data_IF_203513719698
#
_entry.id   IF_203513719698
#
_cell.length_a   1.000
_cell.length_b   1.000
_cell.length_c   1.000
_cell.angle_alpha   90.00
_cell.angle_beta   90.00
_cell.angle_gamma   90.00
#
_symmetry.space_group_name_H-M   'P 1'
#
loop_
_entity.id
_entity.type
_entity.pdbx_description
1 polymer ?
#
# COMPACT_ATOMS: atom_id res chain seq x y z
N UNK A 1 16.66 1.95 -5.05
CA UNK A 1 15.66 1.91 -5.36
C UNK A 1 15.00 2.80 -6.75
N UNK A 2 15.67 3.82 -7.01
CA UNK A 2 15.24 5.18 -8.40
C UNK A 2 15.93 4.45 -9.45
N UNK A 3 17.10 3.64 -9.47
CA UNK A 3 17.28 2.84 -10.42
C UNK A 3 16.52 1.48 -10.72
N UNK A 4 15.63 1.61 -10.48
CA UNK A 4 14.93 -0.30 -10.31
C UNK A 4 13.71 0.89 -11.16
N UNK A 5 13.12 1.96 -11.06
CA UNK A 5 12.17 2.81 -11.01
C UNK A 5 11.92 2.44 -12.31
N UNK A 6 12.19 2.80 -13.62
CA UNK A 6 12.15 2.73 -15.03
C UNK A 6 12.12 1.71 -15.17
N UNK A 7 12.56 0.44 -14.59
CA UNK A 7 11.67 -0.68 -15.24
C UNK A 7 10.14 -1.06 -15.16
N UNK A 8 9.89 -0.29 -14.43
CA UNK A 8 7.91 -0.85 -14.86
C UNK A 8 7.48 0.39 -15.96
N UNK A 9 8.36 1.08 -16.62
CA UNK A 9 7.88 1.93 -17.82
C UNK A 9 7.29 1.05 -18.64
N UNK A 10 7.90 -0.20 -18.90
CA UNK A 10 6.90 -0.69 -19.70
C UNK A 10 5.56 -1.36 -19.37
N UNK A 11 5.64 -1.73 -18.24
CA UNK A 11 4.37 -1.72 -17.81
C UNK A 11 3.19 -0.58 -18.05
N UNK A 12 3.82 0.50 -17.67
CA UNK A 12 3.33 1.82 -17.84
C UNK A 12 3.09 2.66 -19.24
N UNK A 13 3.72 2.49 -19.96
CA UNK A 13 3.43 2.43 -21.37
C UNK A 13 2.96 1.52 -22.46
N UNK A 14 2.58 0.63 -21.91
CA UNK A 14 1.85 -1.16 -22.76
C UNK A 14 0.88 -0.42 -23.63
N UNK A 15 1.45 -1.12 -24.94
CA UNK A 15 0.12 -0.15 -25.58
C UNK A 15 -1.38 -0.87 -25.85
N UNK A 16 -1.55 -1.81 -25.51
CA UNK A 16 -2.57 -2.20 -24.88
C UNK A 16 -3.48 -1.60 -23.73
N UNK A 17 -3.26 -0.88 -23.38
CA UNK A 17 -3.73 0.11 -22.65
C UNK A 17 -4.56 1.02 -23.31
N UNK A 18 -6.13 1.51 -22.68
CA UNK A 18 -6.67 2.56 -22.74
C UNK A 18 -6.32 4.02 -22.33
N UNK A 19 -6.87 5.11 -22.56
CA UNK A 19 -6.14 6.14 -21.88
C UNK A 19 -6.22 6.24 -20.54
N UNK A 20 -7.58 5.91 -19.95
CA UNK A 20 -7.83 5.94 -18.59
C UNK A 20 -7.35 4.88 -17.79
N UNK A 21 -6.96 3.73 -18.39
CA UNK A 21 -5.98 2.48 -17.99
C UNK A 21 -4.72 2.69 -17.66
N UNK A 22 -3.94 3.32 -18.57
CA UNK A 22 -2.76 4.02 -18.47
C UNK A 22 -2.57 4.89 -17.33
N UNK A 23 -3.54 5.63 -17.30
CA UNK A 23 -3.27 7.33 -16.02
C UNK A 23 -3.78 6.00 -14.66
N UNK A 24 -4.51 5.26 -14.77
CA UNK A 24 -5.11 4.70 -13.23
C UNK A 24 -3.84 3.55 -13.27
N UNK A 25 -2.76 3.10 -14.00
CA UNK A 25 -1.93 2.04 -13.49
C UNK A 25 -0.42 3.19 -13.38
N UNK A 26 -0.40 4.51 -13.94
CA UNK A 26 0.32 5.35 -13.51
C UNK A 26 0.45 5.81 -12.34
N UNK A 27 -0.76 6.31 -11.92
CA UNK A 27 -1.41 7.11 -10.54
C UNK A 27 -0.73 6.00 -9.55
N UNK A 28 -0.92 4.62 -9.62
CA UNK A 28 -0.90 3.42 -8.44
C UNK A 28 0.75 3.33 -8.29
N UNK A 29 1.58 3.03 -10.11
CA UNK A 29 2.62 3.42 -9.77
C UNK A 29 3.41 4.15 -9.59
N UNK A 30 3.01 5.66 -9.48
CA UNK A 30 3.46 6.80 -8.77
C UNK A 30 3.43 6.93 -7.57
N UNK A 31 2.50 6.76 -7.44
CA UNK A 31 2.24 6.82 -5.57
C UNK A 31 2.61 5.58 -4.48
N UNK A 32 3.01 4.38 -5.09
CA UNK A 32 3.51 3.48 -4.80
C UNK A 32 5.38 3.55 -4.26
N UNK A 33 5.61 4.19 -5.44
CA UNK A 33 7.16 4.99 -5.76
C UNK A 33 7.53 6.21 -4.97
N UNK A 34 6.05 7.26 -4.43
CA UNK A 34 6.54 8.10 -3.41
C UNK A 34 6.49 7.50 -2.13
N UNK A 35 5.65 6.91 -1.75
CA UNK A 35 5.19 6.08 -0.32
C UNK A 35 7.07 5.56 0.02
N UNK A 36 6.97 4.72 -1.14
CA UNK A 36 8.46 3.97 -1.03
C UNK A 36 9.70 4.71 -0.54
N UNK A 37 9.70 5.84 -1.92
CA UNK A 37 11.28 7.06 -1.24
C UNK A 37 10.73 7.62 -0.04
N UNK A 38 9.55 8.12 0.41
CA UNK A 38 9.54 8.85 1.47
C UNK A 38 9.85 7.83 3.15
N UNK A 39 9.56 6.55 3.05
CA UNK A 39 9.68 5.41 4.01
C UNK A 39 11.13 5.36 4.16
N UNK A 40 11.98 4.86 3.00
CA UNK A 40 13.09 5.17 2.84
C UNK A 40 14.02 6.29 3.24
N UNK A 41 13.47 7.62 3.18
CA UNK A 41 13.67 8.59 3.52
C UNK A 41 14.00 8.75 5.14
N UNK A 42 12.56 8.03 5.77
CA UNK A 42 12.12 8.25 7.24
C UNK A 42 13.33 7.23 7.85
N UNK A 43 13.43 5.95 6.94
CA UNK A 43 14.48 5.03 7.49
C UNK A 43 15.90 5.59 7.62
N UNK A 44 16.69 6.48 6.58
CA UNK A 44 17.53 6.74 6.71
C UNK A 44 17.79 7.98 7.84
N UNK A 45 16.94 8.56 8.40
CA UNK A 45 16.50 9.58 9.65
C UNK A 45 16.68 8.72 10.84
N UNK A 46 16.73 7.44 10.91
CA UNK A 46 16.30 6.18 12.19
C UNK A 46 14.84 6.22 12.63
N UNK A 47 13.84 7.47 11.39
CA UNK A 47 12.42 7.08 12.23
C UNK A 47 11.96 5.86 11.57
N UNK A 48 11.82 4.11 12.40
CA UNK A 48 11.69 3.27 12.06
C UNK A 48 10.29 3.29 11.75
N UNK A 49 9.73 3.65 13.28
CA UNK A 49 7.74 3.75 13.38
C UNK A 49 7.09 4.31 12.50
N UNK A 50 8.06 5.62 12.05
CA UNK A 50 6.77 6.33 11.53
C UNK A 50 7.33 5.90 10.10
N UNK A 51 8.49 5.19 9.05
CA UNK A 51 8.42 4.81 7.95
C UNK A 51 7.58 2.87 8.10
N UNK A 52 7.22 2.67 9.14
CA UNK A 52 6.27 1.54 9.35
C UNK A 52 4.99 1.95 8.86
N UNK A 53 4.47 2.56 9.68
CA UNK A 53 3.11 4.01 9.52
C UNK A 53 3.16 3.79 7.84
N UNK A 54 3.95 4.43 7.09
CA UNK A 54 3.98 5.18 5.74
C UNK A 54 3.97 3.72 4.37
N UNK A 55 4.68 2.46 5.17
CA UNK A 55 5.02 1.26 4.11
C UNK A 55 3.63 0.58 4.10
N UNK A 56 2.31 1.10 5.12
CA UNK A 56 0.96 0.70 4.60
C UNK A 56 0.87 1.09 3.13
N UNK A 57 0.89 2.52 3.12
CA UNK A 57 0.92 2.89 1.83
C UNK A 57 1.44 2.28 0.26
N UNK A 58 3.01 1.77 0.73
CA UNK A 58 3.56 0.53 -0.08
C UNK A 58 2.66 -0.44 -0.23
N UNK A 59 2.40 -0.88 1.15
CA UNK A 59 1.80 -2.50 0.47
C UNK A 59 0.22 -2.14 0.05
N UNK A 60 -0.37 -1.27 0.18
CA UNK A 60 -2.13 -1.10 -0.50
C UNK A 60 -1.92 -0.71 -1.98
N UNK A 61 -0.70 0.38 -2.05
CA UNK A 61 -0.72 0.38 -3.55
C UNK A 61 -0.19 -0.73 -4.75
N UNK A 62 0.73 -1.75 -3.90
CA UNK A 62 0.91 -2.78 -4.57
C UNK A 62 -0.20 -3.77 -4.86
N UNK A 63 -0.70 -4.54 -3.27
CA UNK A 63 -2.10 -5.01 -3.97
C UNK A 63 -3.28 -4.77 -4.35
N UNK A 64 -3.15 -3.45 -4.41
CA UNK A 64 -4.12 -2.43 -5.81
C UNK A 64 -3.87 -3.09 -7.14
N UNK A 65 -2.83 -2.26 -7.73
CA UNK A 65 -2.27 -2.73 -8.35
C UNK A 65 -1.81 -4.03 -9.19
N UNK A 66 -1.38 -5.21 -8.08
CA UNK A 66 -1.50 -6.65 -8.53
C UNK A 66 -2.72 -7.28 -8.93
N UNK A 67 -3.92 -6.37 -8.17
CA UNK A 67 -5.39 -7.04 -8.02
C UNK A 67 -5.83 -6.47 -9.55
N UNK A 68 -5.27 -5.40 -9.55
CA UNK A 68 -5.79 -5.03 -10.95
C UNK A 68 -5.44 -6.04 -12.31
N UNK A 69 -3.71 -5.88 -12.30
CA UNK A 69 -2.98 -6.57 -13.14
C UNK A 69 -3.54 -8.29 -12.84
N UNK A 70 -4.37 -8.80 -12.34
CA UNK A 70 -4.30 -10.27 -12.13
C UNK A 70 -4.43 -11.22 -12.80
N UNK A 71 -5.22 -10.89 -13.78
CA UNK A 71 -5.58 -11.33 -15.65
C UNK A 71 -6.53 -10.23 -16.31
N UNK A 72 -6.31 -10.44 -17.25
CA UNK A 72 -6.62 -9.96 -18.36
C UNK A 72 -8.54 -9.80 -18.32
N UNK A 73 -8.91 -11.17 -18.03
CA UNK A 73 -10.36 -11.09 -17.99
C UNK A 73 -11.44 -10.52 -16.87
N UNK A 74 -10.47 -10.07 -16.04
CA UNK A 74 -11.09 -9.24 -14.93
C UNK A 74 -10.95 -8.00 -14.79
N UNK A 75 -9.42 -7.64 -15.70
CA UNK A 75 -9.18 -6.36 -15.70
C UNK A 75 -10.26 -5.08 -15.84
N UNK A 76 -10.74 -5.03 -17.15
CA UNK A 76 -12.02 -4.41 -17.30
C UNK A 76 -12.68 -4.13 -16.17
N UNK A 77 -13.33 -4.97 -15.52
CA UNK A 77 -14.44 -4.74 -14.15
C UNK A 77 -13.56 -4.18 -13.42
N UNK A 78 -12.22 -4.56 -13.12
CA UNK A 78 -11.66 -3.59 -11.41
C UNK A 78 -11.23 -2.86 -12.03
N UNK A 79 -10.70 -2.55 -12.86
CA UNK A 79 -11.07 -1.09 -13.17
C UNK A 79 -11.81 -0.37 -13.27
N UNK A 80 -12.93 -0.60 -14.01
CA UNK A 80 -14.53 0.42 -13.61
C UNK A 80 -14.77 0.56 -11.93
N UNK A 81 -14.60 -0.72 -11.28
CA UNK A 81 -14.98 -0.55 -10.26
C UNK A 81 -13.71 0.48 -9.40
N UNK A 82 -12.24 0.78 -9.42
CA UNK A 82 -11.64 1.00 -9.02
C UNK A 82 -11.68 2.54 -9.29
N UNK A 83 -11.36 2.52 -10.74
CA UNK A 83 -11.28 4.65 -11.19
C UNK A 83 -12.46 4.71 -11.53
N UNK A 84 -13.95 4.39 -11.38
CA UNK A 84 -15.03 5.01 -11.57
C UNK A 84 -15.67 4.91 -10.34
N UNK A 85 -15.77 3.76 -9.73
CA UNK A 85 -17.18 3.40 -8.96
C UNK A 85 -16.74 3.61 -7.63
N UNK A 86 -15.16 3.54 -7.26
CA UNK A 86 -15.19 3.78 -5.70
C UNK A 86 -15.00 5.32 -5.66
N UNK A 87 -14.07 6.52 -6.50
CA UNK A 87 -14.64 7.62 -6.53
C UNK A 87 -15.53 8.17 -6.37
N UNK A 88 -16.82 7.91 -7.00
CA UNK A 88 -18.31 7.89 -6.95
C UNK A 88 -18.63 7.83 -5.38
N UNK A 89 -18.55 6.71 -4.76
CA UNK A 89 -18.93 6.36 -3.74
C UNK A 89 -17.96 7.10 -2.22
N UNK A 90 -16.69 7.35 -2.33
CA UNK A 90 -15.82 8.42 -2.09
C UNK A 90 -16.28 9.53 -1.37
N UNK A 91 -17.29 10.61 -3.30
CA UNK A 91 -17.77 11.40 -3.29
C UNK A 91 -18.92 11.71 -2.50
N UNK A 92 -19.21 10.52 -2.19
CA UNK A 92 -20.82 10.05 -1.29
C UNK A 92 -20.62 10.25 -0.23
N UNK A 93 -19.58 9.98 0.69
CA UNK A 93 -18.39 10.11 1.84
C UNK A 93 -18.37 11.30 2.42
N UNK A 94 -17.55 12.45 1.27
CA UNK A 94 -16.75 13.31 1.50
C UNK A 94 -18.24 14.36 1.24
N UNK A 95 -19.13 13.91 0.50
CA UNK A 95 -20.46 15.26 0.66
C UNK A 95 -20.68 15.11 2.09
N UNK A 96 -20.77 14.11 2.50
CA UNK A 96 -21.88 13.75 4.40
C UNK A 96 -20.92 14.56 4.92
N UNK A 97 -19.34 14.66 4.98
CA UNK A 97 -18.47 15.04 6.10
C UNK A 97 -18.53 16.20 5.71
N UNK A 98 -18.38 16.90 4.70
CA UNK A 98 -18.47 18.00 4.49
C UNK A 98 -19.79 18.76 4.93
N UNK A 99 -20.95 18.47 4.93
CA UNK A 99 -22.15 18.76 5.03
C UNK A 99 -22.37 18.75 7.02
N UNK A 100 -21.53 17.86 7.53
CA UNK A 100 -22.12 17.55 9.08
C UNK A 100 -20.52 18.92 9.39
N UNK A 101 -19.89 18.87 8.68
CA UNK A 101 -18.80 19.66 9.16
C UNK A 101 -19.21 21.25 8.93
N UNK A 102 -19.58 21.66 7.98
CA UNK A 102 -20.50 22.96 7.42
C UNK A 102 -21.44 23.03 8.27
N UNK A 103 -22.70 22.10 8.77
CA UNK A 103 -23.02 22.21 9.72
C UNK A 103 -22.78 23.04 11.21
N UNK A 104 -21.75 22.70 11.88
CA UNK A 104 -21.04 22.90 12.99
C UNK A 104 -20.43 24.29 13.20
N UNK A 105 -20.64 24.78 12.04
CA UNK A 105 -19.54 26.05 12.52
C UNK A 105 -20.51 27.09 12.10
N UNK A 106 -19.98 28.08 12.57
CA UNK A 106 -20.87 29.71 12.52
C UNK A 106 -20.79 30.37 11.59
N UNK A 107 -20.21 30.34 10.62
CA UNK A 107 -19.85 30.69 9.60
C UNK A 107 -20.24 30.00 8.57
N UNK A 108 -20.82 29.15 8.32
CA UNK A 108 -20.53 28.17 6.93
C UNK A 108 -20.41 28.86 5.35
N UNK A 109 -20.35 30.25 5.06
CA UNK A 109 -20.47 30.72 4.19
C UNK A 109 -18.75 31.46 3.71
N UNK A 110 -18.16 31.69 5.28
CA UNK A 110 -17.10 32.49 4.54
C UNK A 110 -15.90 31.78 3.43
N UNK A 111 -15.15 32.67 3.22
CA UNK A 111 -14.41 31.85 1.63
C UNK A 111 -13.23 30.82 2.39
N UNK A 112 -12.97 31.28 3.65
CA UNK A 112 -11.99 29.89 3.84
C UNK A 112 -12.31 28.31 4.07
N UNK A 113 -13.83 28.10 3.78
CA UNK A 113 -14.64 27.40 3.50
C UNK A 113 -14.94 26.94 2.48
N UNK A 114 -14.30 27.13 1.55
CA UNK A 114 -14.89 27.29 -0.08
C UNK A 114 -14.51 25.82 -0.36
N UNK A 115 -13.13 24.79 -0.12
CA UNK A 115 -12.80 23.86 -0.68
C UNK A 115 -13.50 22.68 0.00
N UNK A 116 -14.02 23.11 1.10
CA UNK A 116 -15.34 22.07 1.66
C UNK A 116 -16.55 22.17 1.09
N UNK A 117 -17.06 23.55 1.05
CA UNK A 117 -18.19 23.56 0.25
C UNK A 117 -18.43 22.77 -1.28
N UNK A 118 -16.89 23.17 -1.92
CA UNK A 118 -16.87 22.41 -3.08
C UNK A 118 -17.14 20.63 -3.06
N UNK A 119 -17.00 19.92 -2.53
CA UNK A 119 -16.89 18.63 -1.83
C UNK A 119 -18.25 18.35 -1.37
N UNK A 120 -19.71 19.26 -1.66
CA UNK A 120 -20.63 19.07 -1.20
C UNK A 120 -21.71 18.82 -2.76
N UNK A 121 -22.02 17.85 -2.84
CA UNK A 121 -22.59 17.60 -3.80
C UNK A 121 -24.16 18.02 -4.22
N UNK A 122 -24.85 18.45 -4.83
CA UNK A 122 -25.96 18.62 -5.90
C UNK A 122 -26.98 17.41 -5.55
N UNK A 123 -28.13 18.15 -4.39
CA UNK A 123 -28.93 17.19 -3.69
C UNK A 123 -29.37 15.92 -5.00
N UNK A 124 -29.44 16.05 -6.34
CA UNK A 124 -30.11 15.76 -7.49
C UNK A 124 -28.91 14.62 -7.36
N UNK A 125 -27.58 14.78 -7.92
CA UNK A 125 -26.26 14.04 -8.02
C UNK A 125 -26.67 12.84 -6.63
N UNK A 126 -26.31 13.64 -5.83
CA UNK A 126 -26.07 12.52 -4.42
C UNK A 126 -27.19 11.61 -4.27
N UNK A 127 -28.80 11.77 -4.24
CA UNK A 127 -29.80 11.04 -4.36
C UNK A 127 -29.55 9.97 -6.03
N UNK A 128 -28.89 10.69 -6.97
CA UNK A 128 -28.46 9.37 -8.12
C UNK A 128 -27.59 8.56 -7.32
N UNK A 129 -26.32 9.18 -6.95
CA UNK A 129 -25.26 8.42 -6.75
C UNK A 129 -25.70 7.54 -5.87
N UNK A 130 -26.48 7.83 -4.43
CA UNK A 130 -27.30 6.92 -3.63
C UNK A 130 -27.76 5.91 -3.97
N UNK A 131 -29.17 5.96 -5.60
CA UNK A 131 -29.49 4.89 -5.61
C UNK A 131 -28.58 4.17 -6.31
N UNK A 132 -27.79 4.75 -7.03
CA UNK A 132 -26.56 3.71 -8.14
C UNK A 132 -25.83 2.88 -7.26
N UNK A 133 -25.53 3.10 -6.31
CA UNK A 133 -24.87 2.46 -5.61
C UNK A 133 -24.91 2.41 -3.76
N UNK A 134 -26.18 1.58 -3.60
CA UNK A 134 -26.97 0.90 -2.15
C UNK A 134 -25.83 0.64 -1.31
N UNK A 135 -26.45 0.73 0.06
CA UNK A 135 -25.90 0.88 0.84
C UNK A 135 -24.99 -0.52 1.65
N UNK A 136 -25.15 -1.54 0.82
CA UNK A 136 -25.14 -3.04 0.98
C UNK A 136 -23.47 -3.03 -0.15
N UNK A 137 -24.20 -2.47 -1.40
CA UNK A 137 -23.48 -2.25 -2.59
C UNK A 137 -21.60 -1.72 -1.92
N UNK A 138 -21.77 -0.46 -1.39
CA UNK A 138 -20.67 0.43 -1.04
C UNK A 138 -19.78 -0.53 0.02
N UNK A 139 -20.87 -0.90 0.86
CA UNK A 139 -19.96 -2.03 1.89
C UNK A 139 -18.82 -3.19 1.37
N UNK A 140 -19.98 -3.80 0.08
CA UNK A 140 -18.95 -5.07 -0.20
C UNK A 140 -17.78 -4.34 -1.14
N UNK A 141 -17.66 -3.05 -2.18
CA UNK A 141 -16.99 -2.38 -2.71
C UNK A 141 -15.49 -2.29 -0.83
N UNK A 142 -15.72 -1.76 -0.54
CA UNK A 142 -14.96 -1.69 0.90
C UNK A 142 -14.47 -2.89 1.35
N UNK A 143 -15.04 -3.98 1.33
CA UNK A 143 -14.29 -5.14 1.63
C UNK A 143 -13.82 -5.70 0.71
N UNK A 144 -14.16 -5.76 -0.70
CA UNK A 144 -13.65 -6.08 -1.41
C UNK A 144 -12.48 -5.21 -1.68
N UNK A 145 -12.08 -4.19 -2.12
CA UNK A 145 -10.55 -3.44 -1.78
C UNK A 145 -10.17 -2.56 -0.90
N UNK A 146 -10.62 -3.41 0.12
CA UNK A 146 -9.83 -3.43 1.42
C UNK A 146 -8.64 -4.26 1.13
N UNK A 147 -7.50 -3.90 2.06
CA UNK A 147 -6.17 -4.73 1.87
C UNK A 147 -5.99 -6.12 2.33
N UNK A 148 -7.45 -6.79 3.61
CA UNK A 148 -7.76 -7.84 3.22
C UNK A 148 -8.41 -8.70 2.69
N UNK A 149 -9.35 -7.82 2.20
CA UNK A 149 -9.85 -8.32 0.85
C UNK A 149 -9.26 -8.77 -0.38
N UNK A 150 -8.78 -7.58 -1.16
CA UNK A 150 -7.35 -8.12 -2.00
C UNK A 150 -6.80 -9.25 -1.96
N UNK A 151 -5.88 -9.10 -0.53
CA UNK A 151 -5.31 -10.30 0.01
C UNK A 151 -5.52 -11.51 0.24
N UNK A 152 -6.77 -11.85 0.65
CA UNK A 152 -7.18 -13.10 0.78
C UNK A 152 -8.16 -13.65 -0.90
N UNK A 153 -8.54 -12.78 -1.86
CA UNK A 153 -8.73 -12.85 -2.73
C UNK A 153 -7.42 -12.90 -4.34
N UNK A 154 -6.23 -12.88 -3.80
CA UNK A 154 -5.21 -13.22 -4.64
C UNK A 154 -5.17 -14.56 -3.52
N UNK A 155 -4.36 -14.56 -2.55
CA UNK A 155 -3.62 -15.99 -1.79
C UNK A 155 -5.09 -16.64 -1.71
N UNK A 156 -6.19 -17.14 -2.62
CA UNK A 156 -7.03 -17.99 -2.57
C UNK A 156 -7.54 -18.26 -4.19
N UNK A 157 -6.35 -17.65 -5.21
CA UNK A 157 -6.79 -17.64 -6.18
C UNK A 157 -5.54 -19.48 -6.95
N UNK A 158 -6.68 -19.36 -8.13
CA UNK A 158 -5.37 -20.86 -8.38
C UNK A 158 -3.86 -20.29 -8.76
N UNK A 159 -3.43 -19.19 -8.92
CA UNK A 159 -2.45 -18.57 -9.53
C UNK A 159 -1.33 -18.66 -8.10
N UNK A 160 -0.34 -19.75 -8.21
CA UNK A 160 0.44 -19.97 -7.80
C UNK A 160 1.57 -18.51 -6.97
N UNK A 161 1.59 -17.67 -8.17
CA UNK A 161 2.77 -16.36 -7.90
C UNK A 161 1.74 -15.73 -6.13
N UNK A 162 0.49 -15.86 -6.34
CA UNK A 162 0.17 -15.18 -4.96
C UNK A 162 -0.49 -16.13 -3.70
N UNK A 163 0.36 -17.47 -3.80
CA UNK A 163 -0.08 -18.29 -2.78
C UNK A 163 0.83 -17.89 -1.39
N UNK A 164 2.00 -17.18 -2.03
CA UNK A 164 2.68 -16.84 -0.70
C UNK A 164 2.45 -14.95 0.00
N UNK A 165 1.35 -14.55 -0.30
CA UNK A 165 1.73 -13.17 -0.25
C UNK A 165 0.64 -12.52 0.88
N UNK A 166 0.27 -14.14 2.08
CA UNK A 166 -0.34 -14.20 3.50
C UNK A 166 0.75 -13.53 4.10
N UNK A 167 2.41 -13.11 3.76
CA UNK A 167 3.52 -13.04 4.47
C UNK A 167 3.57 -11.35 4.66
N UNK A 168 2.92 -10.74 3.44
CA UNK A 168 2.41 -9.33 3.97
C UNK A 168 1.39 -8.61 4.95
N UNK A 169 1.09 -10.13 5.14
CA UNK A 169 -0.31 -9.50 6.74
C UNK A 169 0.47 -9.04 7.51
N UNK A 170 1.65 -9.56 8.00
CA UNK A 170 2.15 -9.07 9.37
C UNK A 170 2.53 -7.76 9.46
N UNK A 171 3.59 -7.25 8.52
CA UNK A 171 3.74 -5.83 8.52
C UNK A 171 2.90 -5.21 8.20
N UNK A 172 2.05 -5.45 7.34
CA UNK A 172 0.83 -4.33 7.44
C UNK A 172 -0.04 -4.23 8.58
N UNK A 173 -0.10 -5.55 9.68
CA UNK A 173 -0.87 -5.50 10.88
C UNK A 173 -0.25 -4.17 12.17
N UNK A 174 1.42 -4.84 11.97
CA UNK A 174 1.95 -4.12 13.21
C UNK A 174 1.83 -2.08 12.44
N UNK A 175 2.03 -2.48 11.45
CA UNK A 175 2.04 -1.08 11.11
C UNK A 175 0.26 -0.27 11.21
N UNK A 176 -1.19 -1.04 11.48
CA UNK A 176 -1.97 -0.83 11.65
C UNK A 176 -2.05 -0.43 13.17
N UNK A 177 -1.76 -1.37 14.22
CA UNK A 177 -1.61 -0.60 15.65
C UNK A 177 -0.97 0.36 15.69
N UNK A 178 0.25 0.81 15.37
CA UNK A 178 1.02 1.55 15.19
C UNK A 178 0.24 2.92 15.12
N UNK A 179 -0.21 2.77 13.72
CA UNK A 179 -1.41 4.00 12.87
C UNK A 179 -2.50 4.06 13.76
N UNK A 180 -3.10 3.18 14.30
CA UNK A 180 -4.71 3.33 15.43
C UNK A 180 -3.77 3.91 16.52
N UNK A 181 -2.95 3.61 16.77
CA UNK A 181 -2.11 3.69 18.68
C UNK A 181 -2.93 3.27 19.06
N UNK A 182 -3.40 2.06 19.09
CA UNK A 182 -3.46 1.11 20.10
C UNK A 182 -2.90 0.56 20.95
N UNK A 183 -3.26 -0.42 21.91
CA UNK A 183 -2.28 -0.50 23.14
C UNK A 183 -0.81 -1.40 22.50
N UNK A 184 -1.43 -2.10 21.66
CA UNK A 184 0.61 -2.84 20.91
C UNK A 184 0.76 -1.83 20.13
N UNK A 185 0.11 -0.92 19.64
CA UNK A 185 1.04 0.03 18.56
C UNK A 185 1.88 1.23 19.34
N UNK A 186 1.37 1.66 20.80
CA UNK A 186 2.33 2.49 21.82
C UNK A 186 3.24 1.85 22.23
N UNK A 187 3.12 0.20 22.61
CA UNK A 187 3.87 -0.11 24.05
C UNK A 187 4.65 -1.17 22.80
N UNK A 188 4.92 -1.57 21.91
CA UNK A 188 5.77 -1.92 21.11
C UNK A 188 7.29 -1.08 20.71
N UNK A 189 7.16 0.30 20.68
CA UNK A 189 8.30 1.27 20.48
C UNK A 189 8.46 1.35 21.93
N UNK A 190 8.19 1.58 23.06
CA UNK A 190 8.66 1.86 24.19
C UNK A 190 9.19 0.42 24.69
N UNK A 191 9.07 -0.81 24.52
CA UNK A 191 9.20 -1.72 24.66
C UNK A 191 11.06 -1.75 24.15
N UNK A 192 10.98 -1.58 22.81
CA UNK A 192 12.09 -1.59 22.08
C UNK A 192 12.97 -0.69 22.63
N UNK A 193 12.89 0.25 23.30
CA UNK A 193 13.58 1.38 23.31
C UNK A 193 14.02 1.51 25.25
N UNK A 194 13.28 0.68 26.06
CA UNK A 194 13.71 0.08 27.47
C UNK A 194 14.61 -1.04 27.47
N UNK A 195 14.88 -1.80 26.24
CA UNK A 195 15.95 -2.66 26.40
C UNK A 195 17.15 -2.02 26.40
N UNK A 196 18.35 -3.03 26.99
CA UNK A 196 19.31 -2.79 27.13
C UNK A 196 20.28 -2.22 25.60
N UNK A 197 21.16 -0.88 25.62
CA UNK A 197 21.78 -0.80 24.77
C UNK A 197 21.71 -2.01 22.89
N UNK A 198 22.42 -2.88 23.56
CA UNK A 198 23.47 -3.57 22.39
C UNK A 198 22.06 -4.45 21.75
N UNK A 199 21.11 -4.62 22.99
CA UNK A 199 19.65 -5.49 22.45
C UNK A 199 18.96 -4.54 21.36
N UNK A 200 18.66 -3.28 22.29
CA UNK A 200 17.76 -2.07 21.20
C UNK A 200 18.65 -1.95 20.12
N UNK A 201 20.00 -1.85 19.95
CA UNK A 201 20.68 -1.59 18.56
C UNK A 201 20.77 -2.88 17.48
N UNK A 202 20.69 -3.91 17.81
CA UNK A 202 20.38 -4.82 17.10
C UNK A 202 19.00 -5.28 16.74
N UNK A 203 18.14 -5.18 17.80
CA UNK A 203 16.83 -5.16 17.19
C UNK A 203 16.15 -3.44 16.12
N UNK A 204 16.93 -2.67 16.43
CA UNK A 204 16.68 -1.53 15.50
C UNK A 204 17.52 -1.86 14.00
N UNK A 205 18.60 -2.43 13.85
CA UNK A 205 19.11 -3.08 12.47
C UNK A 205 18.15 -4.53 11.86
N UNK A 206 17.86 -4.95 12.80
CA UNK A 206 16.63 -5.95 12.02
C UNK A 206 15.83 -5.06 11.39
N UNK A 207 15.25 -4.49 12.60
CA UNK A 207 13.76 -3.89 11.86
C UNK A 207 14.13 -2.77 10.50
N UNK A 208 15.17 -2.18 10.53
CA UNK A 208 15.34 -1.18 9.38
C UNK A 208 15.37 -2.01 8.00
N UNK A 209 16.32 -3.46 8.23
CA UNK A 209 16.66 -4.19 7.11
C UNK A 209 15.32 -4.88 6.91
N UNK A 210 14.33 -5.14 7.55
CA UNK A 210 13.01 -5.74 7.14
C UNK A 210 12.31 -4.67 6.15
N UNK A 211 12.48 -3.51 6.90
CA UNK A 211 11.70 -2.38 6.11
C UNK A 211 12.17 -2.28 4.87
N UNK A 212 13.44 -1.82 4.80
CA UNK A 212 14.01 -2.03 3.40
C UNK A 212 13.28 -2.93 2.51
N UNK A 213 13.39 -4.38 3.12
CA UNK A 213 13.48 -5.51 2.34
C UNK A 213 11.39 -5.40 1.95
N UNK A 214 10.84 -5.07 2.67
CA UNK A 214 9.23 -5.24 2.82
C UNK A 214 8.92 -3.99 1.48
N UNK A 215 9.87 -2.96 1.07
CA UNK A 215 9.58 -1.93 0.35
C UNK A 215 10.34 -2.64 -1.38
N UNK A 216 11.43 -3.41 -1.30
CA UNK A 216 11.96 -4.21 -2.52
C UNK A 216 11.31 -5.25 -2.80
N UNK A 217 10.29 -6.12 -2.13
CA UNK A 217 9.77 -6.87 -1.57
C UNK A 217 8.14 -6.43 -2.85
N UNK A 218 7.73 -5.59 -2.07
CA UNK A 218 6.46 -4.89 -2.93
C UNK A 218 6.69 -4.56 -4.56
N UNK A 219 8.07 -3.86 -4.47
CA UNK A 219 8.65 -3.39 -5.76
C UNK A 219 8.95 -4.84 -6.42
N UNK A 220 9.31 -5.80 -6.28
CA UNK A 220 9.35 -7.30 -7.06
C UNK A 220 7.90 -7.66 -7.68
N UNK A 221 7.15 -7.71 -6.55
CA UNK A 221 5.90 -7.78 -6.54
C UNK A 221 5.09 -7.34 -7.66
N UNK A 222 4.94 -6.09 -7.47
CA UNK A 222 4.50 -5.08 -8.59
C UNK A 222 5.16 -5.37 -10.49
N UNK A 223 6.47 -5.29 -10.19
CA UNK A 223 7.46 -6.09 -11.46
C UNK A 223 6.73 -6.86 -12.02
N UNK A 224 6.85 -8.02 -11.18
CA UNK A 224 6.71 -9.32 -11.94
C UNK A 224 4.86 -9.49 -12.39
N UNK A 225 3.82 -9.10 -11.60
CA UNK A 225 2.83 -8.79 -11.64
C UNK A 225 2.35 -8.02 -13.14
N UNK A 226 3.06 -7.03 -13.16
CA UNK A 226 3.10 -6.17 -14.14
C UNK A 226 3.24 -6.50 -15.90
N UNK A 227 4.88 -7.23 -15.48
CA UNK A 227 5.41 -7.96 -16.69
C UNK A 227 4.93 -9.20 -17.23
N UNK A 228 4.26 -10.15 -16.68
CA UNK A 228 3.09 -11.06 -16.75
C UNK A 228 2.10 -10.51 -17.38
N UNK A 229 1.13 -9.64 -17.18
CA UNK A 229 0.23 -9.17 -17.74
C UNK A 229 0.50 -8.59 -19.02
N UNK A 230 1.79 -7.46 -19.31
CA UNK A 230 1.77 -6.83 -20.60
C UNK A 230 2.44 -8.36 -21.19
N UNK A 231 2.76 -9.43 -21.08
CA UNK A 231 3.80 -10.32 -21.86
C UNK A 231 5.02 -10.09 -21.89
N UNK A 232 5.93 -9.12 -20.84
CA UNK A 232 7.09 -8.54 -21.10
C UNK A 232 8.22 -9.37 -21.09
N UNK A 233 9.08 -8.78 -21.53
CA UNK A 233 10.64 -9.66 -21.37
C UNK A 233 11.10 -10.33 -19.44
N UNK A 234 10.93 -11.29 -19.79
CA UNK A 234 11.55 -11.90 -17.76
C UNK A 234 13.16 -11.43 -17.98
N UNK A 235 13.72 -11.35 -18.35
CA UNK A 235 14.94 -10.61 -18.23
C UNK A 235 15.40 -9.67 -17.72
N UNK A 236 14.42 -8.64 -17.88
CA UNK A 236 14.30 -7.34 -17.38
C UNK A 236 14.17 -7.35 -15.66
N UNK A 237 12.61 -8.77 -15.13
CA UNK A 237 12.61 -8.77 -14.21
C UNK A 237 13.92 -9.76 -13.19
N UNK A 238 14.60 -10.72 -13.83
CA UNK A 238 15.67 -11.93 -13.43
C UNK A 238 16.58 -10.51 -13.14
N UNK A 239 16.84 -9.93 -14.07
CA UNK A 239 17.89 -8.25 -13.69
C UNK A 239 17.28 -7.26 -12.36
N UNK A 240 16.49 -7.40 -11.99
CA UNK A 240 16.00 -6.48 -10.99
C UNK A 240 16.18 -7.68 -9.70
N UNK A 241 15.39 -8.68 -9.86
CA UNK A 241 15.51 -10.07 -8.75
C UNK A 241 17.18 -9.58 -8.59
N UNK A 242 17.91 -9.66 -9.43
CA UNK A 242 19.79 -10.18 -9.11
C UNK A 242 20.40 -9.00 -8.20
N UNK A 243 19.67 -7.67 -8.64
CA UNK A 243 20.47 -6.34 -8.22
C UNK A 243 19.39 -6.68 -6.53
N UNK A 244 18.30 -6.85 -6.04
CA UNK A 244 17.81 -6.27 -5.26
C UNK A 244 18.41 -7.78 -3.70
N UNK A 245 18.17 -8.98 -4.76
CA UNK A 245 19.10 -9.90 -3.61
C UNK A 245 20.89 -9.87 -3.21
N UNK A 246 21.13 -9.19 -3.97
CA UNK A 246 23.03 -8.50 -3.89
C UNK A 246 22.24 -7.78 -2.46
N UNK A 247 21.24 -6.61 -2.88
CA UNK A 247 21.35 -5.81 -1.50
C UNK A 247 20.87 -6.43 -0.17
N UNK A 248 19.70 -7.59 -0.92
CA UNK A 248 19.86 -8.02 0.54
C UNK A 248 20.90 -8.64 1.26
N UNK A 249 21.99 -9.37 0.87
CA UNK A 249 23.23 -10.21 1.13
C UNK A 249 23.93 -8.47 2.37
N UNK A 250 23.68 -7.56 1.94
CA UNK A 250 23.97 -6.46 3.12
C UNK A 250 23.54 -6.51 4.37
N UNK A 251 22.19 -7.18 4.44
CA UNK A 251 21.47 -7.21 5.88
C UNK A 251 20.97 -8.61 6.20
N UNK A 252 21.53 -9.47 5.52
CA UNK A 252 21.06 -11.55 6.29
C UNK A 252 21.82 -11.02 7.57
N UNK A 253 22.72 -10.91 8.21
CA UNK A 253 23.30 -10.67 9.07
C UNK A 253 22.61 -10.02 10.35
N UNK A 254 22.23 -8.91 9.87
CA UNK A 254 20.79 -7.87 10.98
C UNK A 254 20.19 -8.37 11.84
N UNK A 255 19.47 -9.69 11.20
CA UNK A 255 18.40 -10.04 11.89
C UNK A 255 18.81 -11.71 12.24
N UNK A 256 19.88 -12.42 11.67
CA UNK A 256 20.71 -13.34 12.76
C UNK A 256 21.31 -13.08 14.24
N UNK A 257 21.73 -11.93 14.23
CA UNK A 257 22.49 -11.20 15.16
C UNK A 257 21.55 -10.38 16.22
N UNK A 258 20.41 -10.15 15.35
CA UNK A 258 19.39 -10.13 16.97
C UNK A 258 18.64 -11.25 17.48
N UNK A 259 18.62 -12.29 16.45
CA UNK A 259 17.65 -13.76 17.58
C UNK A 259 18.89 -14.10 18.60
N UNK A 260 20.42 -14.08 17.74
CA UNK A 260 21.02 -14.55 18.63
C UNK A 260 21.41 -13.43 20.15
N UNK A 261 21.06 -12.48 19.93
CA UNK A 261 21.56 -11.78 21.39
C UNK A 261 20.16 -11.46 22.27
N UNK A 262 19.03 -11.94 21.60
CA UNK A 262 17.95 -11.97 22.05
C UNK A 262 17.23 -13.68 22.70
N UNK A 263 17.64 -14.24 21.73
CA UNK A 263 17.56 -16.09 22.03
C UNK A 263 18.34 -16.80 22.06
N UNK A 264 20.18 -16.40 21.49
CA UNK A 264 21.01 -17.32 22.01
C UNK A 264 21.20 -17.76 23.08
N UNK A 265 21.04 -17.48 24.39
CA UNK A 265 21.42 -17.83 25.54
C UNK A 265 20.24 -18.87 26.14
N UNK A 266 19.48 -19.69 25.12
CA UNK A 266 18.21 -20.60 25.78
C UNK A 266 18.80 -21.75 24.89
N UNK A 267 20.19 -21.65 24.06
CA UNK A 267 20.70 -23.11 23.77
C UNK A 267 21.51 -23.80 25.17
#
# INVERSE_FOLDING_TARGET
MRDLLPMMAPVGTYEGWEWEERDTIGKLLSASARSTESALLLMAYGQLWDAEVLIRSVFESTLKFTYLVQSHDTFKDRHREFADEQPEIIALQDDRKARQLLGAIKNPKADSWRPIRDMVLPDEKREELASRYPKTYRRQMDMKWGYGGMLNSLSNSADTLFANFTGLSYGYSVASHIHHADFVGISVPLDRDRRSPERRDAIHLAHLARLISDCFACFQIRLFSGYRFVDGDASTVEYAISRINNLFTEFESAQEDWIDMEYGDRK
#
